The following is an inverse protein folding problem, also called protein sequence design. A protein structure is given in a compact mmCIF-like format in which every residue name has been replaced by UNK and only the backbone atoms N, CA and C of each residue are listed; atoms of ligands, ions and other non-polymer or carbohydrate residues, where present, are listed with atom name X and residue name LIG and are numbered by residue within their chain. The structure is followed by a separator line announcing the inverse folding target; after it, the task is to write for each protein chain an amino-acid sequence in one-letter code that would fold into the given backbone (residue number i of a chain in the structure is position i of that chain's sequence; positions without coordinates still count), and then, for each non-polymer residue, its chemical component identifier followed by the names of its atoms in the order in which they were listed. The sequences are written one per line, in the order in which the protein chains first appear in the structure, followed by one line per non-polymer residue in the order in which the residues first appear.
data_IF_936500610163
#
_entry.id   IF_936500610163
#
_cell.length_a   1.000
_cell.length_b   1.000
_cell.length_c   1.000
_cell.angle_alpha   90.00
_cell.angle_beta   90.00
_cell.angle_gamma   90.00
#
_symmetry.space_group_name_H-M   'P 1'
#
loop_
_entity.id
_entity.type
_entity.pdbx_description
1 polymer ?
#
# COMPACT_ATOMS: atom_id res chain seq x y z
N UNK A 1 11.39 6.50 12.40
CA UNK A 1 11.55 5.15 12.34
C UNK A 1 10.02 5.42 11.09
N UNK A 2 9.55 5.39 10.51
CA UNK A 2 8.08 5.72 9.67
C UNK A 2 7.64 4.82 9.22
N UNK A 3 6.47 4.11 9.86
CA UNK A 3 6.01 2.66 9.12
C UNK A 3 4.53 3.38 8.55
N UNK A 4 4.35 2.77 6.87
CA UNK A 4 3.52 3.51 6.07
C UNK A 4 2.88 2.14 5.69
N UNK A 5 1.74 2.17 6.27
CA UNK A 5 0.75 1.26 5.93
C UNK A 5 -0.26 1.31 4.54
N UNK A 6 -0.71 0.56 3.70
CA UNK A 6 -1.64 0.71 2.35
C UNK A 6 -2.48 -0.35 2.38
N UNK A 7 -3.84 -0.22 2.38
CA UNK A 7 -4.88 -1.10 2.49
C UNK A 7 -4.98 -0.70 0.85
N UNK A 8 -5.44 -2.17 -0.18
CA UNK A 8 -5.83 -1.91 -0.89
C UNK A 8 -6.48 -3.32 -1.52
N UNK A 9 -7.23 -3.23 -2.62
CA UNK A 9 -7.90 -4.57 -3.14
C UNK A 9 -6.69 -5.51 -3.79
N UNK A 10 -7.08 -6.80 -3.44
CA UNK A 10 -6.08 -8.21 -4.10
C UNK A 10 -6.36 -7.77 -5.39
N UNK A 11 -4.91 -8.45 -6.30
CA UNK A 11 -5.37 -8.72 -7.62
C UNK A 11 -4.65 -8.22 -8.20
N UNK A 12 -3.25 -7.51 -7.85
CA UNK A 12 -2.16 -7.02 -8.42
C UNK A 12 -0.89 -7.84 -8.01
N UNK A 13 -0.52 -7.80 -9.75
CA UNK A 13 1.30 -8.88 -9.55
C UNK A 13 2.10 -8.67 -8.05
N UNK A 14 2.69 -9.65 -7.81
CA UNK A 14 3.80 -9.30 -6.80
C UNK A 14 4.27 -7.87 -7.34
N UNK A 15 5.20 -8.40 -8.63
CA UNK A 15 5.89 -6.89 -9.24
C UNK A 15 5.08 -5.82 -8.90
N UNK A 16 3.92 -5.00 -9.27
CA UNK A 16 3.48 -4.54 -8.74
C UNK A 16 3.06 -3.96 -7.61
N UNK A 17 3.27 -4.98 -6.77
CA UNK A 17 3.34 -4.58 -5.06
C UNK A 17 4.75 -4.13 -4.79
N UNK A 18 5.68 -4.86 -4.77
CA UNK A 18 7.26 -4.63 -5.04
C UNK A 18 7.19 -3.30 -5.48
N UNK A 19 6.82 -3.14 -6.72
CA UNK A 19 6.91 -1.32 -7.19
C UNK A 19 6.39 -0.47 -6.21
N UNK A 20 5.37 -1.02 -5.74
CA UNK A 20 4.39 0.11 -4.95
C UNK A 20 5.89 0.86 -3.55
N UNK A 21 5.96 -0.07 -2.81
CA UNK A 21 6.29 -0.50 -1.76
C UNK A 21 8.24 0.65 -2.35
N UNK A 22 8.73 0.15 -3.13
CA UNK A 22 10.23 0.68 -3.36
C UNK A 22 9.43 2.11 -3.75
N UNK A 23 8.55 2.85 -4.49
CA UNK A 23 8.32 4.08 -4.89
C UNK A 23 7.57 4.77 -3.47
N UNK A 24 7.11 4.41 -2.62
CA UNK A 24 6.24 4.60 -1.37
C UNK A 24 7.65 5.22 -0.63
N UNK A 25 8.25 4.05 -0.24
CA UNK A 25 9.91 3.87 0.74
C UNK A 25 10.95 5.67 -0.15
N UNK A 26 10.99 5.72 -1.43
CA UNK A 26 12.03 6.26 -1.79
C UNK A 26 11.23 7.77 -1.36
N UNK A 27 10.01 7.85 -1.63
CA UNK A 27 9.08 9.36 -1.48
C UNK A 27 9.52 9.43 -0.23
N UNK A 28 9.01 8.73 1.03
CA UNK A 28 9.11 8.99 2.11
C UNK A 28 10.44 9.44 2.71
N UNK A 29 11.38 8.51 2.08
CA UNK A 29 12.51 8.94 2.76
C UNK A 29 13.51 10.25 2.21
N UNK A 30 12.71 10.51 1.03
CA UNK A 30 13.18 11.83 0.44
C UNK A 30 12.56 13.03 1.08
N UNK A 31 11.21 12.83 1.57
CA UNK A 31 10.57 13.95 2.01
C UNK A 31 10.93 14.31 3.16
N UNK A 32 11.53 13.29 4.74
CA UNK A 32 11.57 13.24 5.64
C UNK A 32 13.38 13.38 5.69
N UNK A 33 14.04 13.92 4.82
CA UNK A 33 15.54 13.54 4.30
C UNK A 33 16.55 12.37 5.51
N UNK A 34 15.70 11.06 5.17
CA UNK A 34 16.41 9.94 5.80
C UNK A 34 16.83 8.95 4.96
N UNK A 35 17.47 8.22 5.76
CA UNK A 35 17.98 6.95 4.75
C UNK A 35 17.06 5.91 4.30
N UNK A 36 17.23 5.35 3.11
CA UNK A 36 15.88 4.57 3.05
C UNK A 36 15.51 3.63 3.89
N UNK A 37 16.65 2.65 4.13
CA UNK A 37 16.75 1.61 4.99
C UNK A 37 15.97 1.79 6.51
N UNK A 38 15.76 3.43 6.45
CA UNK A 38 14.91 3.74 7.96
C UNK A 38 13.25 3.73 7.64
N UNK A 39 12.59 3.11 6.53
CA UNK A 39 11.45 3.78 5.85
C UNK A 39 11.23 2.15 5.83
N UNK A 40 9.65 1.94 6.88
CA UNK A 40 9.22 0.37 6.86
C UNK A 40 7.79 0.98 5.89
N UNK A 41 7.04 -0.32 5.06
CA UNK A 41 5.78 -0.36 4.27
C UNK A 41 5.51 -1.36 4.24
N UNK A 42 4.40 -1.56 4.62
CA UNK A 42 3.40 -2.38 4.96
C UNK A 42 2.05 -2.52 4.04
N UNK A 43 1.96 -3.82 2.92
CA UNK A 43 0.44 -3.55 2.29
C UNK A 43 -0.15 -4.62 3.12
N UNK A 44 -1.88 -4.50 2.75
CA UNK A 44 -2.82 -5.52 3.46
C UNK A 44 -3.68 -5.36 2.51
N UNK A 45 -4.00 -6.33 1.70
CA UNK A 45 -4.80 -6.61 0.55
C UNK A 45 -5.78 -7.37 1.19
N UNK A 46 -6.95 -6.45 0.75
CA UNK A 46 -8.30 -7.00 0.69
C UNK A 46 -9.18 -7.97 0.04
N UNK A 47 -9.95 -8.56 0.02
CA UNK A 47 -10.64 -9.13 -0.63
C UNK A 47 -12.13 -8.20 -0.85
N UNK A 48 -12.50 -8.27 -2.32
CA UNK A 48 -13.66 -7.36 -3.05
C UNK A 48 -14.94 -7.40 -1.91
N UNK A 49 -15.24 -8.54 -1.11
CA UNK A 49 -15.89 -8.81 -0.33
C UNK A 49 -16.08 -7.84 1.13
N UNK A 50 -14.43 -7.31 1.56
CA UNK A 50 -14.44 -6.71 2.20
C UNK A 50 -13.85 -5.34 2.41
N UNK A 51 -14.15 -4.60 1.20
CA UNK A 51 -13.99 -3.37 0.47
C UNK A 51 -14.83 -2.83 0.05
N UNK A 52 -15.63 -1.63 0.73
CA UNK A 52 -16.65 -1.21 0.16
C UNK A 52 -16.65 0.44 0.29
N UNK A 53 -17.24 0.92 -0.10
CA UNK A 53 -17.12 2.40 -1.41
C UNK A 53 -18.88 2.86 -0.87
N UNK A 54 -19.42 3.98 -0.17
CA UNK A 54 -20.55 4.41 0.13
C UNK A 54 -21.28 3.22 0.74
N UNK A 55 -20.68 2.15 1.80
CA UNK A 55 -21.72 0.98 1.92
C UNK A 55 -22.04 0.01 1.24
N UNK A 56 -21.54 -0.09 -0.12
CA UNK A 56 -21.45 -0.94 -1.42
C UNK A 56 -20.29 -1.88 -1.39
N UNK A 57 -20.13 -3.20 -1.13
CA UNK A 57 -19.05 -4.20 -1.29
C UNK A 57 -18.93 -3.69 -3.04
N UNK A 58 -17.27 -3.86 -3.30
CA UNK A 58 -16.79 -3.85 -4.54
C UNK A 58 -16.83 -5.35 -5.44
N UNK A 59 -17.25 -6.16 -4.47
CA UNK A 59 -17.69 -7.35 -5.22
C UNK A 59 -19.39 -7.32 -6.09
N UNK A 60 -19.76 -5.86 -5.14
CA UNK A 60 -21.07 -6.15 -6.63
C UNK A 60 -21.04 -5.33 -7.13
N UNK A 61 -20.10 -4.15 -7.59
CA UNK A 61 -20.00 -3.04 -8.79
C UNK A 61 -19.27 -3.86 -10.17
#
# INVERSE_FOLDING_TARGET
MPMIQITLLEGRSADMRHKLIEDVSQAAAQALQIPVEKVNVALYEVPADNYGTGGIPRSRT
#
